data_IF_239629719526
#
_entry.id   IF_239629719526
#
_cell.length_a   1.000
_cell.length_b   1.000
_cell.length_c   1.000
_cell.angle_alpha   90.00
_cell.angle_beta   90.00
_cell.angle_gamma   90.00
#
_symmetry.space_group_name_H-M   'P 1'
#
loop_
_entity.id
_entity.type
_entity.pdbx_description
1 polymer ?
#
# COMPACT_ATOMS: atom_id res chain seq x y z
N UNK A 1 10.18 -61.26 -17.13
CA UNK A 1 9.16 -60.29 -16.63
C UNK A 1 9.22 -59.27 -17.47
N UNK A 2 7.90 -58.67 -17.89
CA UNK A 2 7.71 -57.57 -18.78
C UNK A 2 8.21 -56.23 -18.24
N UNK A 3 8.69 -55.29 -18.69
CA UNK A 3 9.25 -54.63 -17.85
C UNK A 3 8.15 -53.27 -17.64
N UNK A 4 6.77 -53.14 -18.16
CA UNK A 4 5.82 -52.71 -17.81
C UNK A 4 5.53 -53.42 -16.31
N UNK A 5 6.09 -54.19 -15.79
CA UNK A 5 5.30 -54.73 -14.62
C UNK A 5 6.23 -54.43 -13.63
N UNK A 6 7.52 -54.14 -14.04
CA UNK A 6 8.85 -53.84 -12.87
C UNK A 6 8.54 -52.75 -12.74
N UNK A 7 8.56 -51.41 -13.84
CA UNK A 7 8.26 -49.91 -13.69
C UNK A 7 7.13 -49.80 -12.56
N UNK A 8 5.92 -50.26 -12.54
CA UNK A 8 4.76 -50.14 -11.99
C UNK A 8 5.19 -50.96 -10.67
N UNK A 9 5.71 -51.14 -10.28
CA UNK A 9 6.46 -51.40 -8.68
C UNK A 9 7.21 -50.96 -8.40
N UNK A 10 8.40 -50.27 -9.09
CA UNK A 10 9.53 -49.27 -8.66
C UNK A 10 8.70 -48.85 -8.59
N UNK A 11 7.73 -47.46 -9.12
CA UNK A 11 6.94 -46.34 -9.06
C UNK A 11 6.23 -46.14 -7.86
N UNK A 12 5.54 -47.62 -7.62
CA UNK A 12 4.53 -47.69 -6.09
C UNK A 12 5.48 -47.65 -5.06
N UNK A 13 6.79 -48.12 -5.11
CA UNK A 13 7.88 -48.02 -3.87
C UNK A 13 7.71 -46.66 -4.07
N UNK A 14 8.53 -46.02 -5.16
CA UNK A 14 9.28 -44.30 -4.57
C UNK A 14 8.38 -43.95 -4.11
N UNK A 15 7.24 -43.80 -4.71
CA UNK A 15 6.05 -43.17 -4.14
C UNK A 15 5.57 -43.04 -2.92
N UNK A 16 5.92 -44.17 -2.44
CA UNK A 16 6.05 -44.55 -1.08
C UNK A 16 7.19 -44.10 -0.27
N UNK A 17 8.02 -44.39 -0.91
CA UNK A 17 9.53 -43.99 0.03
C UNK A 17 9.82 -42.64 -0.41
N UNK A 18 9.62 -42.22 -1.44
CA UNK A 18 9.63 -40.60 -1.00
C UNK A 18 11.22 -39.67 -1.70
N UNK A 19 12.06 -40.55 -2.69
CA UNK A 19 13.15 -40.41 -3.00
C UNK A 19 13.20 -40.25 -4.16
N UNK A 20 13.79 -38.82 -4.88
CA UNK A 20 13.86 -38.56 -6.55
C UNK A 20 14.92 -39.19 -7.07
N UNK A 21 14.65 -38.86 -8.55
CA UNK A 21 16.56 -39.35 -9.11
C UNK A 21 16.23 -38.20 -10.64
N UNK A 22 16.98 -37.33 -10.93
CA UNK A 22 17.28 -36.32 -11.96
C UNK A 22 17.75 -36.88 -13.55
N UNK A 23 17.64 -35.38 -14.32
CA UNK A 23 18.01 -34.94 -15.41
C UNK A 23 17.41 -35.88 -16.84
N UNK A 24 17.82 -35.25 -18.17
CA UNK A 24 18.43 -34.38 -18.47
C UNK A 24 18.26 -33.30 -19.83
N UNK A 25 18.59 -32.21 -19.60
CA UNK A 25 19.43 -31.07 -20.33
C UNK A 25 18.83 -30.58 -21.76
N UNK A 26 18.57 -29.13 -22.12
CA UNK A 26 18.38 -28.89 -23.14
C UNK A 26 18.95 -27.20 -23.19
N UNK A 27 19.59 -27.00 -24.09
CA UNK A 27 20.57 -25.76 -24.21
C UNK A 27 19.53 -24.12 -24.89
N UNK A 28 20.79 -22.87 -24.61
CA UNK A 28 20.05 -21.64 -24.59
C UNK A 28 20.13 -20.46 -25.54
N UNK A 29 19.47 -19.40 -24.87
CA UNK A 29 19.88 -18.26 -24.34
C UNK A 29 18.98 -17.45 -23.42
N UNK A 30 18.89 -16.32 -23.36
CA UNK A 30 20.50 -15.39 -22.60
C UNK A 30 19.93 -14.64 -21.28
N UNK A 31 21.15 -14.09 -20.54
CA UNK A 31 21.19 -13.16 -19.40
C UNK A 31 20.07 -13.33 -18.39
N UNK A 32 20.31 -13.42 -17.23
CA UNK A 32 20.99 -13.26 -16.51
C UNK A 32 21.08 -14.17 -14.78
N UNK A 33 21.80 -14.17 -14.10
CA UNK A 33 21.68 -15.31 -13.37
C UNK A 33 21.63 -14.85 -11.91
N UNK A 34 20.98 -15.57 -11.02
CA UNK A 34 20.75 -15.21 -9.51
C UNK A 34 19.18 -14.65 -8.82
N UNK A 35 18.08 -15.61 -9.00
CA UNK A 35 17.23 -15.98 -8.37
C UNK A 35 17.28 -17.43 -7.64
N UNK A 36 17.81 -17.08 -6.58
CA UNK A 36 17.98 -18.47 -5.48
C UNK A 36 16.62 -19.12 -5.26
N UNK A 37 16.88 -20.58 -5.74
CA UNK A 37 16.00 -21.59 -5.52
C UNK A 37 14.91 -21.66 -4.04
N UNK A 38 15.79 -21.05 -2.92
CA UNK A 38 15.23 -20.52 -1.55
C UNK A 38 14.39 -19.41 -1.56
N UNK A 39 13.88 -18.59 -2.27
CA UNK A 39 12.74 -17.89 -2.52
C UNK A 39 11.19 -18.51 -2.37
N UNK A 40 11.05 -20.14 -2.70
CA UNK A 40 9.85 -20.97 -3.00
C UNK A 40 9.35 -21.48 -1.33
N UNK A 41 10.25 -21.45 -0.67
CA UNK A 41 10.08 -21.91 0.70
C UNK A 41 9.57 -20.60 1.53
N UNK A 42 8.08 -21.08 2.05
CA UNK A 42 7.90 -20.71 3.06
C UNK A 42 8.93 -20.49 4.61
N UNK A 43 9.60 -19.76 4.73
CA UNK A 43 10.41 -19.61 5.90
C UNK A 43 9.42 -19.13 7.20
N UNK A 44 9.94 -20.23 8.47
CA UNK A 44 8.91 -20.14 9.33
C UNK A 44 8.88 -18.68 9.90
N UNK A 45 7.94 -17.90 10.00
CA UNK A 45 8.61 -16.55 10.49
C UNK A 45 8.88 -16.49 12.33
N UNK A 46 9.69 -16.38 12.47
CA UNK A 46 10.64 -16.30 13.76
C UNK A 46 9.87 -14.85 14.41
N UNK A 47 9.92 -14.92 15.83
CA UNK A 47 8.75 -14.37 16.96
C UNK A 47 9.05 -12.42 16.20
N UNK A 48 10.49 -12.07 16.29
CA UNK A 48 10.58 -10.61 15.54
C UNK A 48 10.13 -10.57 13.85
N UNK A 49 10.17 -11.68 13.31
CA UNK A 49 9.16 -11.18 12.44
C UNK A 49 7.36 -11.09 12.14
N UNK A 50 6.83 -11.74 12.94
CA UNK A 50 5.54 -11.66 13.67
C UNK A 50 5.31 -10.01 13.60
N UNK A 51 6.46 -9.84 15.35
CA UNK A 51 6.09 -8.57 15.57
C UNK A 51 6.45 -7.21 14.65
N UNK A 52 7.27 -7.86 13.42
CA UNK A 52 7.61 -6.42 12.55
C UNK A 52 6.12 -6.24 11.68
N UNK A 53 5.44 -7.49 10.96
CA UNK A 53 3.99 -7.70 10.73
C UNK A 53 3.04 -6.78 10.92
N UNK A 54 2.82 -7.05 12.43
CA UNK A 54 1.95 -6.09 13.32
C UNK A 54 1.91 -5.08 13.33
N UNK A 55 3.56 -4.34 13.82
CA UNK A 55 3.67 -2.94 13.49
C UNK A 55 3.38 -3.02 11.86
N UNK A 56 3.69 -3.14 10.90
CA UNK A 56 3.51 -2.75 9.65
C UNK A 56 2.05 -2.81 8.97
N UNK A 57 1.13 -3.52 10.30
CA UNK A 57 -0.50 -3.52 9.50
C UNK A 57 -1.03 -2.29 10.55
N UNK A 58 -0.44 -1.97 11.45
CA UNK A 58 -0.90 -0.79 12.87
C UNK A 58 -0.70 0.36 12.21
N UNK A 59 0.76 0.45 11.15
CA UNK A 59 1.38 1.83 10.51
C UNK A 59 0.56 2.05 9.41
N UNK A 60 0.20 0.95 8.48
CA UNK A 60 -0.99 0.82 7.29
C UNK A 60 -2.20 1.16 7.47
N UNK A 61 -2.97 0.81 9.09
CA UNK A 61 -3.97 1.04 9.26
C UNK A 61 -4.34 2.30 9.32
N UNK A 62 -3.22 2.81 10.36
CA UNK A 62 -3.33 4.29 11.08
C UNK A 62 -2.92 5.03 9.99
N UNK A 63 -2.40 5.31 8.58
CA UNK A 63 -2.13 6.13 7.51
C UNK A 63 -3.76 5.91 6.68
N UNK A 64 -3.92 4.64 6.54
CA UNK A 64 -5.29 4.61 5.62
C UNK A 64 -6.28 5.10 6.08
N UNK A 65 -6.29 4.89 7.61
CA UNK A 65 -7.46 5.42 8.18
C UNK A 65 -7.88 6.76 8.04
N UNK A 66 -6.35 7.37 8.82
CA UNK A 66 -6.55 8.69 8.54
C UNK A 66 -6.70 10.06 7.46
N UNK A 67 -6.22 9.58 6.20
CA UNK A 67 -6.24 10.14 5.23
C UNK A 67 -7.65 10.18 4.52
N UNK A 68 -8.42 8.59 4.86
CA UNK A 68 -9.69 8.64 4.41
C UNK A 68 -10.53 9.79 5.66
N UNK A 69 -9.95 9.76 7.00
CA UNK A 69 -11.03 11.00 7.51
C UNK A 69 -10.60 12.11 6.67
N UNK A 70 -9.94 12.95 6.66
CA UNK A 70 -9.12 13.98 6.11
C UNK A 70 -9.64 14.40 4.99
N UNK A 71 -10.45 13.03 4.02
CA UNK A 71 -11.29 13.68 3.00
C UNK A 71 -10.67 13.16 1.91
N UNK A 72 -9.51 12.22 1.84
CA UNK A 72 -8.47 11.88 0.92
C UNK A 72 -9.48 10.41 0.07
N UNK A 73 -9.87 10.56 -0.89
CA UNK A 73 -10.02 9.09 -1.97
C UNK A 73 -8.39 8.17 -1.66
N UNK A 74 -8.87 7.23 -0.57
CA UNK A 74 -8.02 6.18 -0.74
C UNK A 74 -8.51 4.61 -1.21
N UNK A 75 -7.44 3.93 -2.34
CA UNK A 75 -8.02 3.08 -2.97
C UNK A 75 -7.43 1.94 -2.34
N UNK A 76 -7.61 0.53 -2.06
CA UNK A 76 -7.44 -0.75 -1.59
C UNK A 76 -7.85 -0.48 -0.36
N UNK A 77 -6.82 -1.78 0.87
CA UNK A 77 -7.51 -1.91 1.83
C UNK A 77 -7.02 -1.10 2.81
N UNK A 78 -7.29 -1.70 4.41
CA UNK A 78 -6.26 -0.72 4.89
C UNK A 78 -5.36 -1.33 5.75
N UNK A 79 -5.38 -2.33 5.75
CA UNK A 79 -3.86 -3.19 6.23
C UNK A 79 -3.00 -3.44 5.01
N UNK A 80 -3.01 -2.63 4.00
CA UNK A 80 -2.13 -3.04 2.91
C UNK A 80 -1.37 -1.81 3.30
N UNK A 81 0.29 -2.29 3.07
CA UNK A 81 1.39 -1.19 3.30
C UNK A 81 1.92 -0.28 2.39
N UNK A 82 1.14 -0.77 1.20
CA UNK A 82 0.79 0.27 -0.27
C UNK A 82 -0.06 1.32 -0.12
N UNK A 83 -0.32 2.03 0.08
CA UNK A 83 -1.29 3.39 0.45
C UNK A 83 -1.93 4.22 -0.91
N UNK A 84 -2.51 3.83 -1.78
CA UNK A 84 -2.57 5.07 -3.12
C UNK A 84 -3.88 5.89 -2.56
N UNK A 85 -3.69 6.96 -2.66
CA UNK A 85 -4.23 8.35 -3.01
C UNK A 85 -4.41 8.55 -4.10
N UNK A 86 -5.60 8.21 -4.60
CA UNK A 86 -6.14 8.97 -5.93
C UNK A 86 -6.14 10.45 -6.44
N UNK A 87 -5.41 11.08 -6.81
CA UNK A 87 -5.39 12.47 -7.38
C UNK A 87 -6.05 12.90 -8.51
N UNK A 88 -6.26 11.86 -9.64
CA UNK A 88 -7.54 11.94 -10.74
C UNK A 88 -7.23 13.38 -11.96
N UNK A 89 -5.85 13.82 -11.47
CA UNK A 89 -5.16 15.15 -12.21
C UNK A 89 -3.72 14.86 -12.18
N UNK A 90 -3.32 14.26 -13.32
CA UNK A 90 -1.51 13.83 -13.31
C UNK A 90 -0.96 15.39 -12.84
N UNK A 91 -1.16 16.32 -13.90
CA UNK A 91 -0.51 17.74 -13.66
C UNK A 91 -0.04 18.32 -11.91
N UNK A 92 -1.05 17.92 -11.23
CA UNK A 92 -1.03 18.34 -10.07
C UNK A 92 -0.15 17.16 -8.87
N UNK A 93 0.44 15.80 -9.51
CA UNK A 93 0.97 14.99 -8.78
C UNK A 93 2.18 15.22 -8.90
N UNK A 94 3.15 15.53 -10.07
CA UNK A 94 4.20 15.72 -9.69
C UNK A 94 4.27 17.25 -8.47
N UNK A 95 3.66 18.06 -8.97
CA UNK A 95 3.94 19.45 -7.93
C UNK A 95 3.53 18.71 -6.79
N UNK A 96 2.47 17.97 -6.45
CA UNK A 96 2.25 17.41 -4.77
C UNK A 96 3.66 16.64 -4.54
N UNK A 97 4.05 15.44 -5.00
CA UNK A 97 5.58 14.92 -5.23
C UNK A 97 6.55 16.25 -4.63
N UNK A 98 7.01 17.33 -5.37
CA UNK A 98 7.49 18.05 -4.96
C UNK A 98 7.70 18.72 -3.94
N UNK A 99 6.48 19.38 -3.75
CA UNK A 99 6.31 20.19 -2.28
C UNK A 99 6.18 19.07 -1.39
N UNK A 100 5.95 17.81 -1.39
CA UNK A 100 6.10 16.74 -0.03
C UNK A 100 8.14 17.35 0.13
N UNK A 101 8.75 16.49 -0.95
CA UNK A 101 9.91 16.69 -0.48
C UNK A 101 10.67 17.94 -0.33
N UNK A 102 10.34 19.09 -1.10
CA UNK A 102 11.14 20.33 -0.44
C UNK A 102 10.42 21.27 0.49
N UNK A 103 9.04 21.41 1.30
CA UNK A 103 8.51 21.45 2.64
C UNK A 103 9.08 20.45 3.62
N UNK A 104 8.88 19.08 3.68
CA UNK A 104 9.01 18.33 4.54
C UNK A 104 9.68 17.13 4.41
N UNK A 105 10.89 17.27 3.49
CA UNK A 105 11.74 16.01 3.27
C UNK A 105 11.06 15.10 2.69
N UNK A 106 9.59 14.46 2.75
CA UNK A 106 9.35 13.50 2.28
C UNK A 106 8.69 13.09 1.02
N UNK A 107 9.32 11.78 0.47
CA UNK A 107 9.64 10.78 -0.58
C UNK A 107 8.18 10.31 -0.72
N UNK A 108 7.66 10.42 -1.88
CA UNK A 108 6.36 9.86 -2.56
C UNK A 108 6.61 8.96 -3.77
N UNK A 109 5.78 8.32 -4.31
CA UNK A 109 5.91 7.52 -5.39
C UNK A 109 4.75 7.62 -6.26
N UNK A 110 4.78 8.64 -7.06
CA UNK A 110 4.08 9.07 -7.92
C UNK A 110 3.70 7.89 -8.80
N UNK A 111 2.48 7.44 -9.49
CA UNK A 111 2.24 6.37 -10.61
C UNK A 111 1.29 6.95 -11.36
N UNK A 112 2.03 7.14 -12.93
CA UNK A 112 0.71 7.75 -13.56
C UNK A 112 1.04 6.67 -14.64
N UNK A 113 0.30 7.27 -15.80
CA UNK A 113 0.67 6.51 -17.21
C UNK A 113 2.53 5.67 -17.65
N UNK A 114 3.04 5.17 -18.33
CA UNK A 114 1.76 4.05 -18.73
C UNK A 114 1.42 2.29 -17.30
N UNK A 115 2.09 2.75 -16.16
CA UNK A 115 1.92 1.89 -15.09
C UNK A 115 0.60 1.49 -14.18
N UNK A 116 -0.57 3.33 -15.21
CA UNK A 116 -2.13 3.23 -14.56
C UNK A 116 -2.41 4.07 -15.69
N UNK A 117 -3.75 3.92 -15.92
CA UNK A 117 -4.40 4.63 -16.80
C UNK A 117 -4.63 6.04 -16.29
N UNK A 118 -4.51 7.19 -17.43
CA UNK A 118 -4.26 8.29 -16.84
C UNK A 118 -5.75 8.72 -16.11
N UNK A 119 -7.28 8.64 -16.06
CA UNK A 119 -7.67 8.54 -15.31
C UNK A 119 -7.71 8.17 -13.91
N UNK A 120 -6.99 7.18 -13.52
CA UNK A 120 -7.13 6.50 -12.48
C UNK A 120 -5.21 6.91 -11.97
N UNK A 121 -4.58 7.65 -12.02
CA UNK A 121 -3.66 8.25 -11.77
C UNK A 121 -3.33 8.61 -10.07
N UNK A 122 -2.38 8.46 -9.51
CA UNK A 122 -2.20 8.05 -7.88
C UNK A 122 -1.11 8.33 -7.53
N UNK A 123 -1.10 8.74 -6.38
CA UNK A 123 0.48 8.51 -5.57
C UNK A 123 0.31 7.59 -4.51
N UNK A 124 1.50 7.39 -4.40
CA UNK A 124 1.78 5.61 -2.99
C UNK A 124 2.71 5.95 -1.97
N UNK A 125 1.62 6.00 -0.89
CA UNK A 125 2.75 5.80 0.29
C UNK A 125 3.09 4.64 0.52
N UNK A 126 4.12 4.26 0.49
CA UNK A 126 5.02 2.54 1.08
C UNK A 126 5.44 2.88 2.11
N UNK A 127 4.54 2.12 3.46
CA UNK A 127 4.57 2.49 4.51
C UNK A 127 5.50 1.16 5.01
N UNK A 128 6.61 0.95 6.21
CA UNK A 128 7.28 -0.03 6.79
C UNK A 128 7.34 -0.24 8.15
N UNK A 129 7.94 -1.35 8.52
CA UNK A 129 7.33 -1.34 9.80
C UNK A 129 8.58 -0.22 10.91
N UNK A 130 9.45 0.46 10.33
CA UNK A 130 10.78 1.16 10.82
C UNK A 130 9.87 2.50 11.05
N UNK A 131 8.94 2.35 10.38
CA UNK A 131 8.13 4.14 10.81
C UNK A 131 7.56 4.45 11.99
N UNK A 132 8.22 5.44 12.66
CA UNK A 132 7.70 5.55 14.33
C UNK A 132 6.00 6.33 13.78
N UNK A 133 5.37 6.61 14.90
CA UNK A 133 4.22 7.10 14.93
C UNK A 133 3.92 8.43 14.60
N UNK A 134 4.94 9.04 15.13
CA UNK A 134 5.30 10.65 15.00
C UNK A 134 5.93 10.90 13.03
N UNK A 135 6.11 9.68 12.57
CA UNK A 135 6.62 10.43 10.95
C UNK A 135 5.08 9.85 10.03
N UNK A 136 4.30 9.21 10.75
CA UNK A 136 3.11 9.14 10.31
C UNK A 136 2.04 10.24 10.14
N UNK A 137 2.47 11.14 11.25
CA UNK A 137 1.60 11.86 11.97
C UNK A 137 2.03 13.49 10.94
N UNK A 138 3.38 13.22 10.84
CA UNK A 138 4.04 13.97 9.89
C UNK A 138 3.39 13.92 8.24
N UNK A 139 3.32 13.38 7.97
CA UNK A 139 2.72 12.51 6.56
C UNK A 139 1.62 12.86 6.67
N UNK A 140 0.89 12.99 7.60
CA UNK A 140 -0.65 13.36 7.73
C UNK A 140 -0.85 15.04 7.79
N UNK A 141 -0.43 15.42 8.45
CA UNK A 141 -0.14 17.22 8.55
C UNK A 141 0.34 17.71 7.04
N UNK A 142 1.50 16.82 6.75
CA UNK A 142 1.83 17.33 5.19
C UNK A 142 1.26 16.93 3.82
N UNK A 143 0.44 15.86 4.25
CA UNK A 143 -0.97 15.46 3.15
C UNK A 143 -1.69 16.70 3.08
N UNK A 144 -1.93 16.87 4.27
CA UNK A 144 -3.51 18.27 4.84
C UNK A 144 -3.25 19.21 4.07
N UNK A 145 -1.88 19.73 4.59
CA UNK A 145 -1.52 20.79 3.64
C UNK A 145 -1.55 21.16 2.61
N UNK A 146 -0.57 20.13 1.67
CA UNK A 146 -0.34 20.33 0.39
C UNK A 146 -1.78 19.74 -0.35
N UNK A 147 -2.96 19.32 0.10
CA UNK A 147 -3.86 18.63 -0.51
C UNK A 147 -4.93 20.08 -0.39
N UNK A 148 -4.73 21.08 0.64
CA UNK A 148 -5.47 21.90 0.77
C UNK A 148 -5.18 23.17 -0.80
N UNK A 149 -4.24 22.94 -0.32
CA UNK A 149 -3.29 24.26 -1.59
C UNK A 149 -3.39 24.02 -2.80
N UNK A 150 -3.59 22.55 -2.90
CA UNK A 150 -3.86 21.83 -4.67
C UNK A 150 -5.16 21.61 -4.87
N UNK A 151 -6.24 21.68 -3.83
CA UNK A 151 -7.25 21.09 -3.82
C UNK A 151 -8.06 19.99 -4.10
N UNK A 152 -7.02 18.92 -3.44
CA UNK A 152 -7.22 17.21 -3.87
C UNK A 152 -8.46 16.87 -2.84
N UNK A 153 -8.82 17.21 -1.55
CA UNK A 153 -9.97 16.92 -0.72
C UNK A 153 -11.07 16.48 -1.39
N UNK A 154 -11.01 15.63 -2.11
CA UNK A 154 -12.35 15.59 -3.16
C UNK A 154 -13.42 14.51 -2.68
N UNK A 155 -13.38 13.60 -1.51
CA UNK A 155 -14.06 12.37 -0.85
C UNK A 155 -15.47 12.98 -0.91
N UNK A 156 -17.02 12.82 -1.73
CA UNK A 156 -17.99 12.91 -1.08
C UNK A 156 -18.31 13.15 0.27
N UNK A 157 -17.82 11.60 1.01
CA UNK A 157 -18.76 11.40 2.21
C UNK A 157 -18.13 13.02 3.37
N UNK A 158 -17.01 13.60 2.95
CA UNK A 158 -16.73 14.89 3.33
C UNK A 158 -16.11 15.73 2.44
N UNK A 159 -17.67 16.24 1.71
CA UNK A 159 -17.68 16.59 0.70
C UNK A 159 -17.02 18.30 0.09
N UNK A 160 -15.75 18.41 -0.69
CA UNK A 160 -15.44 19.79 -1.07
C UNK A 160 -16.48 19.72 -2.44
N UNK A 161 -17.01 18.78 -2.99
CA UNK A 161 -17.87 18.85 -4.02
C UNK A 161 -19.05 18.86 -4.35
N UNK A 162 -19.94 19.34 -3.25
CA UNK A 162 -21.07 19.50 -2.83
C UNK A 162 -21.63 20.94 -2.99
N UNK A 163 -20.78 21.98 -2.42
CA UNK A 163 -20.95 23.36 -2.75
C UNK A 163 -19.91 24.67 -3.32
N UNK A 164 -20.10 24.93 -4.24
CA UNK A 164 -19.82 26.16 -5.05
C UNK A 164 -19.52 27.34 -4.61
N UNK A 165 -20.32 27.57 -3.11
CA UNK A 165 -20.14 28.45 -2.76
C UNK A 165 -19.15 28.44 -1.53
N UNK A 166 -18.35 27.25 -1.32
CA UNK A 166 -17.65 26.86 0.08
C UNK A 166 -16.21 27.53 -0.12
N UNK A 167 -16.09 28.85 -0.35
CA UNK A 167 -14.63 30.10 -0.53
C UNK A 167 -15.21 30.94 1.13
N UNK A 168 -16.60 30.44 1.86
CA UNK A 168 -16.85 31.43 2.54
C UNK A 168 -17.41 30.86 3.41
N UNK A 169 -17.69 29.74 3.69
CA UNK A 169 -18.10 28.69 5.05
C UNK A 169 -17.40 27.34 5.58
N UNK A 170 -17.29 27.01 6.60
CA UNK A 170 -16.31 25.80 6.75
C UNK A 170 -17.07 24.25 6.23
N UNK A 171 -16.42 23.32 5.66
CA UNK A 171 -16.88 22.57 4.63
C UNK A 171 -17.72 21.57 6.21
N UNK A 172 -18.96 21.25 5.64
CA UNK A 172 -19.42 20.24 7.12
C UNK A 172 -19.44 19.29 5.31
N UNK A 173 -19.88 17.91 6.43
CA UNK A 173 -20.38 16.69 5.37
C UNK A 173 -21.41 16.65 5.19
N UNK A 174 -21.79 15.71 4.49
CA UNK A 174 -23.27 15.74 4.13
C UNK A 174 -24.07 15.22 5.09
N UNK A 175 -23.28 14.41 6.00
CA UNK A 175 -23.82 13.85 6.93
C UNK A 175 -24.09 14.88 8.35
N UNK A 176 -23.64 16.20 8.44
CA UNK A 176 -24.31 16.82 9.11
C UNK A 176 -23.12 17.44 9.84
N UNK A 177 -22.37 16.03 10.62
CA UNK A 177 -20.81 16.40 11.01
C UNK A 177 -19.84 17.16 10.39
N UNK A 178 -18.66 17.92 11.13
CA UNK A 178 -17.68 18.46 10.38
C UNK A 178 -16.65 17.68 10.22
N UNK A 179 -16.04 17.92 8.71
CA UNK A 179 -14.50 17.13 8.57
C UNK A 179 -13.79 17.10 9.86
N UNK A 180 -13.15 16.16 10.21
CA UNK A 180 -12.16 15.72 11.00
C UNK A 180 -10.73 17.08 10.62
N UNK A 181 -10.34 17.54 11.60
CA UNK A 181 -9.42 18.77 11.52
C UNK A 181 -8.30 18.00 12.03
N UNK A 182 -7.02 18.13 11.52
CA UNK A 182 -6.22 17.41 11.78
C UNK A 182 -5.64 17.17 13.39
N UNK A 183 -5.26 17.84 13.98
CA UNK A 183 -5.72 17.76 15.02
C UNK A 183 -6.60 16.80 15.74
N UNK A 184 -8.13 16.39 15.80
CA UNK A 184 -8.96 15.48 15.36
C UNK A 184 -8.28 14.06 14.92
N UNK A 185 -7.82 14.40 14.24
CA UNK A 185 -7.45 13.07 13.51
C UNK A 185 -6.03 12.04 14.42
N UNK A 186 -4.87 13.25 14.74
CA UNK A 186 -4.31 12.97 15.04
C UNK A 186 -4.35 12.48 17.02
N UNK A 187 -5.23 13.19 17.70
CA UNK A 187 -6.30 13.05 19.27
C UNK A 187 -6.46 11.59 19.15
N UNK A 188 -7.47 11.55 18.25
CA UNK A 188 -8.52 10.02 18.47
C UNK A 188 -7.64 9.04 17.49
N UNK A 189 -6.26 8.83 17.45
CA UNK A 189 -5.29 7.91 16.88
C UNK A 189 -5.23 6.38 17.25
N UNK A 190 -6.15 6.26 18.41
CA UNK A 190 -6.26 4.58 18.74
C UNK A 190 -7.71 4.54 18.24
N UNK A 191 -8.59 5.17 17.76
CA UNK A 191 -10.19 4.82 16.57
C UNK A 191 -9.74 5.09 15.62
N UNK A 192 -8.80 5.05 14.70
CA UNK A 192 -8.31 5.10 13.70
C UNK A 192 -7.81 3.75 13.14
N UNK A 193 -7.03 3.07 14.44
CA UNK A 193 -6.54 1.45 13.84
C UNK A 193 -7.46 0.47 14.72
N UNK A 194 -8.70 1.27 15.13
CA UNK A 194 -9.69 -0.27 15.81
C UNK A 194 -10.91 -0.05 14.76
N UNK A 195 -11.03 0.78 13.89
CA UNK A 195 -12.07 1.04 13.02
C UNK A 195 -12.26 0.50 11.81
#
# INVERSE_FOLDING_TARGET
>A
MSPAVIQQIMSSLTLIAGLEDPEPTGQPPSSTPDKDPSALVPRPLVPEGQERLRRLAFNARYLSSGLRKLGFIVYGDRDSPIIPLLIFHPGKMLQFSRMMLERYAIVVVVVAYPATPLVSSRVRFCVSASHTKEDIDKILIATDQIGELLGLKMSKRNGFLSNPSALTHPIVNLDGNQRWDIQTVLDNSLALVQA
#
